data_IF_824392462375
#
_entry.id   IF_824392462375
#
_cell.length_a   1.000
_cell.length_b   1.000
_cell.length_c   1.000
_cell.angle_alpha   90.00
_cell.angle_beta   90.00
_cell.angle_gamma   90.00
#
_symmetry.space_group_name_H-M   'P 1'
#
loop_
_entity.id
_entity.type
_entity.pdbx_description
1 polymer ?
#
# COMPACT_ATOMS: atom_id res chain seq x y z
N UNK A 1 -24.13 -30.16 -30.43
CA UNK A 1 -23.29 -28.79 -29.70
C UNK A 1 -23.10 -29.49 -28.42
N UNK A 2 -21.81 -29.33 -28.61
CA UNK A 2 -20.83 -29.18 -27.25
C UNK A 2 -19.44 -29.01 -27.73
N UNK A 3 -18.84 -27.43 -27.36
CA UNK A 3 -17.34 -27.03 -27.51
C UNK A 3 -16.61 -27.32 -26.58
N UNK A 4 -15.38 -27.57 -27.96
CA UNK A 4 -14.60 -27.96 -26.91
C UNK A 4 -13.71 -26.72 -26.34
N UNK A 5 -13.61 -26.87 -24.83
CA UNK A 5 -12.51 -25.74 -24.13
C UNK A 5 -11.16 -26.38 -24.37
N UNK A 6 -10.08 -25.18 -24.84
CA UNK A 6 -8.72 -24.85 -25.30
C UNK A 6 -7.93 -24.77 -23.66
N UNK A 7 -6.85 -25.76 -23.41
CA UNK A 7 -6.36 -25.50 -22.51
C UNK A 7 -4.89 -24.34 -23.05
N UNK A 8 -4.74 -23.28 -21.61
CA UNK A 8 -3.98 -22.40 -21.93
C UNK A 8 -2.38 -22.98 -21.80
N UNK A 9 -1.65 -22.42 -22.42
CA UNK A 9 -0.33 -22.81 -22.25
C UNK A 9 0.35 -22.33 -20.99
N UNK A 10 0.98 -22.76 -20.09
CA UNK A 10 1.92 -22.71 -19.12
C UNK A 10 3.37 -22.55 -19.56
N UNK A 11 4.02 -21.50 -19.31
CA UNK A 11 5.62 -21.67 -19.82
C UNK A 11 6.80 -22.45 -18.87
N UNK A 12 6.74 -23.52 -19.79
CA UNK A 12 8.24 -24.69 -18.96
C UNK A 12 9.34 -23.51 -19.54
N UNK A 13 10.43 -23.68 -18.30
CA UNK A 13 11.43 -23.18 -18.57
C UNK A 13 12.55 -24.62 -18.54
N UNK A 14 13.23 -24.53 -19.08
CA UNK A 14 14.05 -25.59 -19.51
C UNK A 14 14.74 -26.29 -18.86
N UNK A 15 14.75 -27.57 -18.30
CA UNK A 15 15.72 -28.66 -17.80
C UNK A 15 16.86 -28.04 -18.24
N UNK A 16 17.87 -27.90 -16.98
CA UNK A 16 19.55 -28.71 -17.05
C UNK A 16 19.95 -30.04 -16.20
N UNK A 17 19.94 -30.75 -17.02
CA UNK A 17 20.45 -31.95 -16.62
C UNK A 17 21.99 -32.19 -16.03
N UNK A 18 22.26 -31.89 -14.83
CA UNK A 18 23.70 -31.71 -13.89
C UNK A 18 23.25 -32.27 -12.74
N UNK A 19 24.04 -33.63 -12.54
CA UNK A 19 24.34 -34.30 -11.17
C UNK A 19 24.88 -33.19 -10.04
N UNK A 20 23.99 -33.05 -9.17
CA UNK A 20 24.67 -32.33 -8.00
C UNK A 20 23.90 -32.94 -6.79
N UNK A 21 25.04 -33.16 -6.23
CA UNK A 21 24.32 -34.02 -4.73
C UNK A 21 24.14 -32.89 -3.67
N UNK A 22 22.90 -32.23 -3.77
CA UNK A 22 22.43 -31.53 -2.38
C UNK A 22 21.52 -32.61 -1.40
N UNK A 23 21.92 -32.80 -0.67
CA UNK A 23 21.05 -33.47 0.74
C UNK A 23 19.84 -32.20 0.96
N UNK A 24 19.17 -32.67 0.28
CA UNK A 24 17.70 -31.73 0.57
C UNK A 24 17.19 -33.08 1.54
N UNK A 25 16.09 -32.89 2.59
CA UNK A 25 15.38 -33.70 3.19
C UNK A 25 14.19 -32.85 2.45
N UNK A 26 13.82 -33.70 1.51
CA UNK A 26 12.47 -33.28 0.78
C UNK A 26 11.68 -34.51 0.91
N UNK A 27 10.25 -33.99 1.36
CA UNK A 27 9.08 -34.81 1.66
C UNK A 27 8.16 -34.88 0.66
N UNK A 28 8.37 -35.96 -0.33
CA UNK A 28 7.97 -35.89 -2.00
C UNK A 28 6.49 -37.04 -1.29
N UNK A 29 5.33 -36.38 -1.21
CA UNK A 29 4.19 -36.61 -1.62
C UNK A 29 3.88 -37.08 -3.17
N UNK A 30 3.62 -38.47 -3.33
CA UNK A 30 3.06 -38.59 -4.65
C UNK A 30 1.82 -39.55 -4.76
N UNK A 31 1.05 -39.10 -5.75
CA UNK A 31 -0.66 -40.11 -5.90
C UNK A 31 -0.20 -40.77 -7.33
N UNK A 32 -0.31 -42.27 -6.99
CA UNK A 32 -0.09 -42.94 -8.16
C UNK A 32 -1.65 -43.50 -8.33
N UNK A 33 -2.23 -43.14 -9.61
CA UNK A 33 -3.76 -43.37 -9.97
C UNK A 33 -3.54 -44.34 -10.93
N UNK A 34 -4.17 -45.69 -10.40
CA UNK A 34 -4.57 -46.50 -11.27
C UNK A 34 -5.85 -46.18 -11.35
N UNK A 35 -6.67 -47.02 -12.39
CA UNK A 35 -8.28 -46.83 -12.86
C UNK A 35 -9.30 -46.86 -11.68
N UNK A 36 -8.97 -47.70 -11.18
CA UNK A 36 -9.98 -48.08 -10.26
C UNK A 36 -9.71 -48.62 -8.83
N UNK A 37 -9.89 -47.30 -7.82
CA UNK A 37 -9.53 -47.82 -6.46
C UNK A 37 -8.51 -46.58 -5.65
N UNK A 38 -9.06 -46.13 -4.77
CA UNK A 38 -8.34 -44.90 -3.71
C UNK A 38 -7.77 -45.56 -2.66
N UNK A 39 -6.28 -46.26 -2.72
CA UNK A 39 -5.87 -47.15 -1.30
C UNK A 39 -4.69 -46.47 -1.39
N UNK A 40 -4.41 -45.56 0.02
CA UNK A 40 -3.47 -45.00 0.59
C UNK A 40 -2.45 -46.23 1.07
N UNK A 41 -1.20 -46.45 0.27
CA UNK A 41 -0.69 -47.60 1.03
C UNK A 41 1.11 -46.42 1.31
N UNK A 42 1.16 -46.73 2.58
CA UNK A 42 2.77 -46.24 2.98
C UNK A 42 3.28 -47.87 2.43
N UNK A 43 4.56 -47.78 1.79
CA UNK A 43 5.20 -48.97 1.56
C UNK A 43 6.88 -48.59 0.43
N UNK A 44 8.00 -48.73 1.40
CA UNK A 44 9.33 -48.67 0.71
C UNK A 44 9.05 -49.48 -0.44
N UNK A 45 9.47 -49.23 -2.10
CA UNK A 45 10.04 -50.10 -3.01
C UNK A 45 10.89 -49.10 -3.53
N UNK A 46 11.84 -50.43 -3.58
CA UNK A 46 12.94 -49.52 -4.05
C UNK A 46 13.09 -49.49 -5.87
N UNK A 47 13.00 -48.87 -6.81
CA UNK A 47 12.92 -48.94 -7.96
C UNK A 47 14.42 -48.37 -8.51
N UNK A 48 14.80 -49.23 -9.48
CA UNK A 48 16.25 -49.28 -10.08
C UNK A 48 15.52 -48.18 -11.65
N UNK A 49 15.96 -46.35 -11.43
CA UNK A 49 15.75 -45.85 -12.61
C UNK A 49 14.31 -45.82 -13.50
N UNK A 50 13.64 -45.23 -12.45
CA UNK A 50 12.78 -44.38 -13.37
C UNK A 50 13.07 -42.82 -13.39
N UNK A 51 13.16 -42.30 -14.77
CA UNK A 51 13.08 -40.70 -14.69
C UNK A 51 11.96 -39.73 -14.11
N UNK A 52 12.31 -39.47 -12.95
CA UNK A 52 11.48 -38.56 -11.97
C UNK A 52 11.46 -37.37 -11.93
N UNK A 53 10.26 -36.49 -12.55
CA UNK A 53 10.77 -35.08 -12.53
C UNK A 53 10.20 -34.55 -11.49
N UNK A 54 10.73 -33.84 -10.93
CA UNK A 54 11.14 -33.21 -9.78
C UNK A 54 10.14 -31.51 -10.01
N UNK A 55 9.16 -31.46 -9.92
CA UNK A 55 8.27 -30.24 -10.10
C UNK A 55 8.47 -28.94 -8.85
N UNK A 56 9.56 -28.78 -8.33
CA UNK A 56 9.36 -27.58 -7.50
C UNK A 56 8.50 -26.45 -7.94
N UNK A 57 7.04 -26.24 -7.09
CA UNK A 57 6.58 -24.77 -7.09
C UNK A 57 6.96 -24.16 -6.38
N UNK A 58 7.44 -23.12 -6.66
CA UNK A 58 8.43 -21.91 -6.13
C UNK A 58 7.07 -21.48 -5.16
N UNK A 59 7.16 -20.97 -4.56
CA UNK A 59 5.76 -20.34 -3.57
C UNK A 59 5.90 -18.73 -4.17
N UNK A 60 4.46 -18.69 -4.35
CA UNK A 60 3.91 -17.40 -5.68
C UNK A 60 4.66 -16.48 -4.24
N UNK A 61 5.11 -15.16 -4.68
CA UNK A 61 5.15 -14.08 -4.23
C UNK A 61 4.35 -13.36 -4.03
N UNK A 62 3.60 -12.80 -2.83
CA UNK A 62 2.26 -12.22 -2.72
C UNK A 62 2.37 -10.80 -1.94
N UNK A 63 2.05 -9.70 -2.67
CA UNK A 63 1.87 -8.45 -2.17
C UNK A 63 0.71 -8.13 -1.42
N UNK A 64 0.48 -7.11 -0.51
CA UNK A 64 -0.77 -6.72 0.08
C UNK A 64 -0.11 -5.07 -0.57
N UNK A 65 -1.52 -4.11 -1.52
CA UNK A 65 -1.33 -3.12 -1.29
C UNK A 65 -2.83 -2.58 0.07
N UNK A 66 -2.19 -1.77 0.97
CA UNK A 66 -3.05 -1.45 1.89
C UNK A 66 -3.08 0.30 1.68
N UNK A 67 -4.32 0.75 1.59
CA UNK A 67 -4.88 1.93 1.44
C UNK A 67 -5.32 2.93 1.48
N UNK A 68 -5.43 4.09 2.39
CA UNK A 68 -5.90 5.29 2.85
C UNK A 68 -5.62 6.69 2.55
N UNK A 69 -6.59 7.50 3.19
CA UNK A 69 -6.49 8.88 2.57
C UNK A 69 -6.69 9.96 3.89
N UNK A 70 -6.19 10.75 3.23
CA UNK A 70 -6.41 12.36 4.04
C UNK A 70 -6.97 13.29 3.59
N UNK A 71 -7.40 14.27 3.96
CA UNK A 71 -8.34 15.26 3.22
C UNK A 71 -10.06 15.04 3.16
N UNK A 72 -10.49 15.59 3.05
CA UNK A 72 -11.65 15.92 2.42
C UNK A 72 -12.13 15.96 1.17
N UNK A 73 -13.19 15.20 0.33
CA UNK A 73 -13.26 15.93 -1.06
C UNK A 73 -14.25 16.94 -1.41
N UNK A 74 -14.22 17.70 -0.58
CA UNK A 74 -14.97 18.60 -0.28
C UNK A 74 -14.59 19.85 -1.59
N UNK A 75 -15.48 20.74 -2.35
CA UNK A 75 -15.02 21.68 -2.86
C UNK A 75 -14.39 22.99 -2.14
N UNK A 76 -13.15 23.67 -2.14
CA UNK A 76 -13.06 24.50 -1.64
C UNK A 76 -13.53 26.31 -1.82
N UNK A 77 -14.07 26.82 -0.78
CA UNK A 77 -14.62 27.52 -1.33
C UNK A 77 -13.81 28.62 -2.09
N UNK A 78 -13.81 29.75 -2.53
CA UNK A 78 -12.58 31.16 -2.94
C UNK A 78 -12.43 31.89 -2.14
N UNK A 79 -13.10 31.88 -0.94
CA UNK A 79 -12.67 32.05 0.47
C UNK A 79 -12.64 31.26 1.44
N UNK A 80 -11.67 30.25 1.70
CA UNK A 80 -11.64 29.52 2.58
C UNK A 80 -11.59 29.30 3.86
N UNK A 81 -12.48 28.92 5.09
CA UNK A 81 -12.68 29.12 6.02
C UNK A 81 -11.81 29.02 6.76
N UNK A 82 -11.54 28.49 8.51
CA UNK A 82 -10.46 28.11 9.12
C UNK A 82 -9.89 26.91 9.19
N UNK A 83 -11.42 26.24 9.03
CA UNK A 83 -11.42 24.51 9.15
C UNK A 83 -11.23 24.04 7.47
N UNK A 84 -11.29 24.14 6.45
CA UNK A 84 -11.45 23.89 4.84
C UNK A 84 -10.11 22.98 4.50
N UNK A 85 -10.40 22.10 4.33
CA UNK A 85 -9.52 21.03 3.88
C UNK A 85 -8.76 21.30 2.21
N UNK A 86 -7.68 21.97 1.83
CA UNK A 86 -6.81 22.47 0.59
C UNK A 86 -6.39 21.72 -0.06
N UNK A 87 -6.21 20.40 0.69
CA UNK A 87 -5.44 18.96 0.09
C UNK A 87 -6.50 17.45 -0.10
N UNK A 88 -6.53 17.10 -0.75
CA UNK A 88 -6.66 15.80 -0.60
C UNK A 88 -6.02 14.24 -1.36
N UNK A 89 -5.24 13.48 -0.75
CA UNK A 89 -4.74 12.44 -1.26
C UNK A 89 -5.20 11.10 -0.47
N UNK A 90 -4.55 10.36 -1.63
CA UNK A 90 -4.68 9.04 -1.35
C UNK A 90 -3.25 8.34 -1.27
N UNK A 91 -2.58 7.70 -0.38
CA UNK A 91 -1.85 7.08 -0.15
C UNK A 91 -1.84 5.71 -0.13
N UNK A 92 -0.82 4.72 -0.85
CA UNK A 92 -1.17 3.36 -0.50
C UNK A 92 0.57 2.74 0.10
N UNK A 93 0.26 1.81 0.77
CA UNK A 93 1.60 0.94 0.87
C UNK A 93 1.69 -0.65 0.17
N UNK A 94 2.79 -0.72 -0.62
CA UNK A 94 2.95 -2.37 -0.78
C UNK A 94 3.98 -2.90 -0.11
N UNK A 95 3.62 -4.10 0.29
CA UNK A 95 4.07 -4.54 1.99
C UNK A 95 4.37 -6.48 0.72
N UNK A 96 5.06 -6.93 0.96
CA UNK A 96 5.30 -8.55 1.30
C UNK A 96 4.20 -8.81 2.12
N UNK A 97 3.78 -9.85 1.54
CA UNK A 97 2.77 -10.65 2.35
C UNK A 97 3.95 -11.52 3.52
N UNK A 98 5.03 -12.00 3.43
CA UNK A 98 6.19 -12.90 4.13
C UNK A 98 6.12 -11.78 5.04
N UNK A 99 6.39 -10.24 4.76
CA UNK A 99 6.89 -9.35 6.10
C UNK A 99 5.49 -8.79 6.62
N UNK A 100 4.36 -9.50 6.54
CA UNK A 100 3.23 -8.84 7.00
C UNK A 100 2.96 -8.86 8.53
N UNK A 101 3.42 -10.43 9.27
CA UNK A 101 3.61 -10.18 10.46
C UNK A 101 4.40 -9.64 10.90
N UNK A 102 5.94 -9.37 10.96
CA UNK A 102 6.55 -9.21 11.38
C UNK A 102 6.69 -7.46 11.37
N UNK A 103 5.99 -7.05 10.20
CA UNK A 103 5.96 -5.38 9.94
C UNK A 103 4.67 -5.26 11.36
N UNK A 104 4.05 -5.80 11.38
CA UNK A 104 2.33 -5.56 12.35
C UNK A 104 3.01 -5.64 13.84
N UNK A 105 4.47 -6.95 14.73
CA UNK A 105 4.81 -6.77 15.55
C UNK A 105 5.61 -5.46 15.96
N UNK A 106 6.40 -4.95 14.66
CA UNK A 106 7.28 -4.15 15.03
C UNK A 106 6.36 -2.70 15.31
N UNK A 107 5.81 -2.54 14.47
CA UNK A 107 4.62 -1.35 14.84
C UNK A 107 4.17 -1.56 16.27
N UNK A 108 3.30 -2.63 16.72
CA UNK A 108 2.22 -2.75 18.24
C UNK A 108 4.08 -2.25 19.07
N UNK A 109 4.91 -3.35 19.08
CA UNK A 109 5.97 -2.51 19.75
C UNK A 109 6.65 -1.34 19.94
N UNK A 110 6.37 -0.51 18.79
CA UNK A 110 6.82 0.96 18.35
C UNK A 110 5.47 1.35 19.21
N UNK A 111 4.42 1.42 18.74
CA UNK A 111 3.23 1.77 19.91
C UNK A 111 3.44 1.47 21.37
N UNK A 112 4.08 0.05 21.52
CA UNK A 112 3.89 0.39 23.28
C UNK A 112 5.02 1.42 23.46
N UNK A 113 6.33 1.27 22.94
CA UNK A 113 7.34 2.09 23.56
C UNK A 113 6.92 3.66 23.64
N UNK A 114 6.18 4.19 22.33
CA UNK A 114 6.00 5.53 22.25
C UNK A 114 4.24 6.09 23.09
N UNK A 115 4.00 5.27 23.12
CA UNK A 115 2.10 5.73 24.01
C UNK A 115 1.81 4.82 24.50
N UNK A 116 2.67 4.22 25.64
CA UNK A 116 2.40 3.07 26.50
C UNK A 116 1.17 3.48 27.40
N UNK A 117 0.95 4.59 28.05
CA UNK A 117 -0.39 4.83 28.56
C UNK A 117 -1.70 4.53 27.56
N UNK A 118 -1.66 4.38 26.20
CA UNK A 118 -2.52 4.28 25.27
C UNK A 118 -2.90 2.78 25.21
N UNK A 119 -1.81 1.98 25.41
CA UNK A 119 -1.86 0.21 25.12
C UNK A 119 -1.67 -0.62 26.98
N UNK A 120 -2.20 0.57 27.69
CA UNK A 120 -1.67 0.10 29.28
C UNK A 120 -2.34 -0.98 29.93
N UNK A 121 -3.99 -0.67 29.32
CA UNK A 121 -5.52 -1.89 29.47
C UNK A 121 -4.93 -2.80 28.68
N UNK A 122 -4.09 -3.37 27.58
CA UNK A 122 -4.01 -4.47 26.70
C UNK A 122 -3.49 -5.45 27.83
N UNK A 123 -4.41 -6.90 28.37
CA UNK A 123 -3.89 -7.79 28.25
C UNK A 123 -2.82 -8.60 27.49
N UNK A 124 -3.03 -8.37 26.31
CA UNK A 124 -1.95 -9.41 25.34
C UNK A 124 -1.64 -8.81 24.51
N UNK A 125 -0.02 -8.95 24.45
CA UNK A 125 0.39 -7.88 22.97
C UNK A 125 -0.14 -7.76 22.11
N UNK A 126 -1.03 -8.90 21.49
CA UNK A 126 -1.81 -8.45 20.13
C UNK A 126 -2.93 -7.55 20.50
N UNK A 127 -3.45 -7.31 21.24
CA UNK A 127 -4.94 -6.10 21.59
C UNK A 127 -4.16 -4.66 21.70
N UNK A 128 -2.52 -4.88 21.60
CA UNK A 128 -2.34 -3.65 21.24
C UNK A 128 -2.76 -2.76 20.25
N UNK A 129 -2.74 -3.77 18.88
CA UNK A 129 -3.04 -2.91 17.98
C UNK A 129 -4.34 -2.49 17.86
N UNK A 130 -5.37 -2.68 19.09
CA UNK A 130 -7.40 -2.41 18.76
C UNK A 130 -6.92 -0.71 19.06
N UNK A 131 -6.34 0.01 19.94
CA UNK A 131 -6.60 1.87 20.40
C UNK A 131 -5.38 2.06 18.92
N UNK A 132 -6.21 2.83 18.75
CA UNK A 132 -5.31 3.66 17.25
C UNK A 132 -4.74 4.92 17.38
N UNK A 133 -3.59 5.27 17.07
CA UNK A 133 -2.82 6.68 16.85
C UNK A 133 -3.35 6.93 15.93
N UNK A 134 -4.19 8.20 16.15
CA UNK A 134 -4.53 9.09 15.01
C UNK A 134 -3.28 10.17 14.00
N UNK A 135 -3.23 9.72 12.96
CA UNK A 135 -2.05 10.87 12.46
C UNK A 135 -2.78 11.88 11.93
N UNK A 136 -4.06 12.68 12.28
CA UNK A 136 -4.67 14.06 12.49
C UNK A 136 -3.64 14.16 13.49
N UNK A 137 -3.76 13.59 15.14
CA UNK A 137 -3.14 13.93 16.22
C UNK A 137 -1.43 14.06 15.98
N UNK A 138 -1.25 13.15 15.72
CA UNK A 138 0.53 12.80 15.29
C UNK A 138 1.15 14.19 14.56
N UNK A 139 0.11 14.66 13.41
CA UNK A 139 0.28 16.03 12.60
C UNK A 139 0.28 17.34 13.73
N UNK A 140 -1.25 17.17 14.58
CA UNK A 140 -1.52 18.34 15.45
C UNK A 140 -0.20 18.65 16.28
N UNK A 141 0.27 17.81 16.99
CA UNK A 141 1.87 17.43 17.71
C UNK A 141 3.17 17.79 17.37
N UNK A 142 2.84 17.61 16.25
CA UNK A 142 4.26 17.80 15.72
C UNK A 142 4.28 19.40 15.01
N UNK A 143 3.64 19.91 14.50
CA UNK A 143 3.25 20.84 13.77
C UNK A 143 3.43 22.37 14.98
N UNK A 144 2.13 21.95 15.96
CA UNK A 144 1.46 22.92 17.28
C UNK A 144 2.17 22.23 18.37
N UNK A 145 2.42 21.42 18.55
CA UNK A 145 2.86 20.89 20.05
C UNK A 145 3.80 21.42 21.09
N UNK A 146 3.50 21.36 21.96
CA UNK A 146 4.94 22.00 22.99
C UNK A 146 6.43 21.35 22.44
N UNK A 147 7.67 21.89 22.93
CA UNK A 147 8.48 21.43 22.69
C UNK A 147 8.95 19.68 23.23
N UNK A 148 8.18 19.06 23.90
CA UNK A 148 8.34 17.76 24.30
C UNK A 148 7.39 17.23 23.55
N UNK A 149 6.13 17.30 23.73
CA UNK A 149 4.99 16.87 22.22
C UNK A 149 5.76 16.68 20.68
N UNK A 150 5.75 17.88 20.37
CA UNK A 150 6.69 18.23 19.40
C UNK A 150 7.66 16.93 19.21
N UNK A 151 8.93 16.90 20.08
CA UNK A 151 9.89 16.04 19.91
C UNK A 151 9.26 14.28 19.80
N UNK A 152 8.30 14.22 20.58
CA UNK A 152 7.98 12.72 21.17
C UNK A 152 7.24 12.69 19.50
N UNK A 153 6.17 13.25 18.98
CA UNK A 153 5.71 12.90 17.76
C UNK A 153 6.53 12.41 16.99
N UNK A 154 7.69 13.45 16.40
CA UNK A 154 8.57 13.50 15.42
C UNK A 154 9.11 12.03 15.43
N UNK A 155 9.71 12.11 16.92
CA UNK A 155 10.62 10.29 17.14
C UNK A 155 9.91 9.24 16.29
N UNK A 156 8.39 9.46 16.71
CA UNK A 156 7.52 8.13 16.76
C UNK A 156 7.33 8.08 15.20
N UNK A 157 7.31 9.33 14.31
CA UNK A 157 7.56 8.79 12.78
C UNK A 157 8.60 8.43 12.36
N UNK A 158 9.71 9.14 12.88
CA UNK A 158 11.23 8.56 12.26
C UNK A 158 11.60 7.02 12.75
N UNK A 159 10.93 6.90 14.03
CA UNK A 159 11.32 5.39 13.59
C UNK A 159 10.14 4.19 13.06
N UNK A 160 8.81 4.86 13.20
CA UNK A 160 7.62 4.36 11.94
C UNK A 160 8.55 4.22 10.22
N UNK A 161 8.90 5.41 9.85
CA UNK A 161 9.91 5.44 8.69
C UNK A 161 10.75 3.99 8.36
N UNK A 162 11.98 4.18 9.70
CA UNK A 162 12.64 2.77 9.87
C UNK A 162 12.52 1.72 10.01
N UNK A 163 11.29 1.35 10.20
CA UNK A 163 10.50 -0.32 10.53
C UNK A 163 9.94 -0.32 8.77
N UNK A 164 9.12 0.87 8.24
CA UNK A 164 9.16 0.80 6.80
C UNK A 164 10.49 0.38 5.85
N UNK A 165 11.23 1.13 5.80
CA UNK A 165 12.55 0.52 5.41
C UNK A 165 13.08 -0.68 5.39
N UNK A 166 12.87 -0.98 6.75
CA UNK A 166 13.71 -2.91 7.26
C UNK A 166 12.92 -3.53 6.34
N UNK A 167 11.32 -3.35 6.41
CA UNK A 167 10.74 -4.80 5.38
C UNK A 167 10.25 -4.40 4.00
N UNK A 168 11.52 -3.44 3.71
CA UNK A 168 11.39 -2.83 2.54
C UNK A 168 9.85 -2.64 1.43
N UNK A 169 9.18 -2.08 2.42
CA UNK A 169 7.65 -1.39 1.94
C UNK A 169 7.48 0.12 1.04
N UNK A 170 6.96 -0.27 0.20
CA UNK A 170 7.25 0.75 -0.94
C UNK A 170 6.09 1.73 -1.06
N UNK A 171 6.21 2.84 -0.99
CA UNK A 171 4.83 4.17 -0.62
C UNK A 171 4.52 4.37 -1.80
N UNK A 172 3.19 4.64 -2.53
CA UNK A 172 2.54 5.17 -3.87
C UNK A 172 1.84 6.51 -2.93
N UNK A 173 1.59 7.47 -3.67
CA UNK A 173 0.42 8.73 -3.43
C UNK A 173 -0.07 9.01 -4.61
N UNK A 174 -1.06 9.37 -4.26
CA UNK A 174 -1.82 10.72 -5.34
C UNK A 174 -2.51 11.67 -4.45
N UNK A 175 -2.00 13.44 -5.12
CA UNK A 175 -2.17 14.07 -3.90
C UNK A 175 -2.73 15.06 -5.06
N UNK A 176 -3.83 15.68 -4.79
CA UNK A 176 -4.71 16.94 -4.70
C UNK A 176 -4.85 18.17 -4.40
N UNK A 177 -4.31 18.80 -4.97
CA UNK A 177 -4.46 20.44 -4.59
C UNK A 177 -6.09 21.28 -5.24
N UNK A 178 -6.32 21.36 -3.97
CA UNK A 178 -8.20 21.83 -4.14
C UNK A 178 -7.77 23.10 -5.11
N UNK A 179 -8.33 23.69 -6.37
CA UNK A 179 -8.42 24.81 -6.86
C UNK A 179 -9.51 25.86 -5.85
N UNK A 180 -9.06 26.85 -5.76
CA UNK A 180 -10.03 27.89 -4.98
C UNK A 180 -11.33 28.37 -5.92
N UNK A 181 -13.02 28.26 -5.47
CA UNK A 181 -13.85 28.26 -6.17
C UNK A 181 -13.98 27.76 -6.57
N UNK A 182 -13.57 26.64 -7.04
CA UNK A 182 -13.47 25.93 -8.20
C UNK A 182 -13.77 24.50 -8.05
N UNK A 183 -14.91 24.29 -8.64
CA UNK A 183 -15.46 22.53 -8.38
C UNK A 183 -14.24 21.62 -8.62
N UNK A 184 -14.57 20.51 -7.30
CA UNK A 184 -14.06 19.11 -6.98
C UNK A 184 -14.52 18.18 -7.13
N UNK A 185 -14.74 17.81 -8.15
CA UNK A 185 -15.48 16.31 -8.58
C UNK A 185 -14.98 15.37 -7.59
N UNK A 186 -14.78 15.37 -6.00
CA UNK A 186 -14.69 14.28 -5.21
C UNK A 186 -14.75 12.76 -5.90
N UNK A 187 -15.59 12.11 -6.41
CA UNK A 187 -16.52 11.25 -6.25
C UNK A 187 -15.23 10.18 -7.69
N UNK A 188 -15.08 11.10 -8.69
CA UNK A 188 -13.95 11.22 -9.77
C UNK A 188 -12.80 11.13 -9.77
N UNK A 189 -12.11 12.13 -8.74
CA UNK A 189 -11.09 12.00 -8.11
C UNK A 189 -10.49 10.82 -7.16
N UNK A 190 -11.43 10.63 -6.47
CA UNK A 190 -11.34 9.49 -5.76
C UNK A 190 -11.13 8.26 -6.50
N UNK A 191 -12.03 7.43 -7.43
CA UNK A 191 -12.16 6.62 -8.43
C UNK A 191 -11.14 6.56 -9.09
N UNK A 192 -10.56 7.99 -9.96
CA UNK A 192 -9.20 8.00 -10.64
C UNK A 192 -8.22 7.79 -9.85
N UNK A 193 -8.20 8.17 -9.01
CA UNK A 193 -6.56 8.05 -7.74
C UNK A 193 -5.91 6.28 -7.42
N UNK A 194 -7.61 5.67 -6.79
CA UNK A 194 -7.70 4.32 -7.03
C UNK A 194 -7.21 3.25 -7.89
N UNK A 195 -7.99 3.90 -9.29
CA UNK A 195 -7.56 2.82 -10.48
C UNK A 195 -6.01 3.65 -10.86
N UNK A 196 -5.32 4.29 -10.76
CA UNK A 196 -3.61 5.09 -10.35
C UNK A 196 -3.12 4.20 -9.48
N UNK A 197 -3.92 3.95 -8.05
CA UNK A 197 -2.74 3.23 -7.59
C UNK A 197 -2.68 1.32 -8.14
N UNK A 198 -4.18 1.22 -8.44
CA UNK A 198 -3.98 -0.38 -9.14
C UNK A 198 -3.28 -0.24 -10.63
N UNK A 199 -3.07 0.12 -11.00
CA UNK A 199 -2.41 0.43 -12.55
C UNK A 199 -0.96 0.20 -11.83
N UNK A 200 -0.29 1.09 -10.87
CA UNK A 200 0.88 1.32 -10.35
C UNK A 200 1.52 0.14 -9.55
N UNK A 201 0.65 -0.79 -8.68
CA UNK A 201 0.61 -1.84 -8.46
C UNK A 201 0.69 -2.77 -9.11
N UNK A 202 -0.19 -3.17 -10.00
CA UNK A 202 -0.22 -3.92 -11.33
C UNK A 202 1.24 -4.06 -12.04
N UNK A 203 1.91 -3.16 -12.39
CA UNK A 203 2.87 -2.68 -12.67
C UNK A 203 4.42 -3.36 -11.35
N UNK A 204 4.27 -2.81 -10.58
CA UNK A 204 5.09 -3.11 -9.59
C UNK A 204 4.82 -4.98 -9.47
N UNK A 205 3.62 -5.47 -9.41
CA UNK A 205 3.54 -7.04 -9.42
C UNK A 205 3.93 -7.65 -10.64
N UNK A 206 3.60 -7.06 -12.16
CA UNK A 206 4.53 -7.53 -12.38
C UNK A 206 6.37 -7.85 -12.55
N UNK A 207 6.92 -6.74 -12.10
CA UNK A 207 8.34 -6.60 -12.26
C UNK A 207 8.59 -7.14 -10.74
N UNK A 208 8.27 -7.37 -10.07
CA UNK A 208 8.25 -8.48 -9.18
C UNK A 208 8.25 -10.06 -9.19
N UNK A 209 7.27 -10.13 -10.56
CA UNK A 209 6.79 -11.53 -10.77
C UNK A 209 5.96 -12.38 -9.32
N UNK A 210 4.96 -11.38 -9.25
CA UNK A 210 3.89 -11.73 -7.63
C UNK A 210 2.57 -11.17 -8.23
N UNK A 211 1.62 -12.02 -7.75
CA UNK A 211 0.49 -11.82 -7.22
C UNK A 211 0.19 -10.75 -6.38
N UNK A 212 -1.38 -10.06 -6.28
CA UNK A 212 -1.14 -8.72 -5.06
C UNK A 212 -2.61 -9.13 -4.60
N UNK A 213 -2.93 -8.31 -3.71
CA UNK A 213 -4.44 -8.16 -3.32
C UNK A 213 -4.28 -6.64 -2.31
N UNK A 214 -5.58 -6.09 -2.23
CA UNK A 214 -5.74 -5.00 -1.84
C UNK A 214 -6.85 -4.52 -0.65
N UNK A 215 -6.23 -4.03 0.51
CA UNK A 215 -7.13 -4.05 1.88
C UNK A 215 -7.08 -2.03 1.96
N UNK A 216 -7.92 -1.76 1.23
CA UNK A 216 -8.61 -0.43 1.77
C UNK A 216 -9.07 -0.21 3.28
N UNK A 217 -9.14 0.68 3.48
CA UNK A 217 -10.11 1.54 4.99
C UNK A 217 -11.15 1.62 4.59
N UNK A 218 -11.93 1.07 5.18
CA UNK A 218 -13.36 1.27 5.03
C UNK A 218 -13.95 2.84 5.20
N UNK A 219 -14.79 3.24 4.58
CA UNK A 219 -15.85 4.00 4.56
C UNK A 219 -17.14 3.91 4.54
N UNK A 220 -18.01 4.71 4.39
CA UNK A 220 -19.46 4.15 4.22
C UNK A 220 -20.19 2.94 2.98
N UNK A 221 -20.62 2.24 2.71
CA UNK A 221 -20.80 1.52 2.24
C UNK A 221 -21.12 1.66 0.23
N UNK A 222 -21.98 2.76 0.35
CA UNK A 222 -22.16 2.93 -0.60
C UNK A 222 -20.73 3.91 -1.66
N UNK A 223 -19.50 4.11 -0.96
CA UNK A 223 -18.96 4.95 -1.25
C UNK A 223 -17.70 4.06 -1.49
N UNK A 224 -17.89 2.67 -0.80
CA UNK A 224 -16.65 1.59 -0.84
C UNK A 224 -17.77 0.66 -2.11
N UNK A 225 -19.02 0.50 -2.41
CA UNK A 225 -19.17 0.07 -3.68
C UNK A 225 -19.25 0.71 -5.18
N UNK A 226 -18.54 1.95 -4.80
CA UNK A 226 -18.46 2.90 -6.23
C UNK A 226 -16.90 2.14 -6.26
N UNK A 227 -16.09 2.71 -5.29
CA UNK A 227 -14.64 2.52 -5.25
C UNK A 227 -14.56 1.11 -6.22
N UNK A 228 -14.98 -0.29 -5.55
CA UNK A 228 -14.93 -1.54 -5.59
C UNK A 228 -15.28 -1.51 -7.41
N UNK A 229 -16.37 -0.88 -7.71
CA UNK A 229 -17.32 -0.90 -9.19
C UNK A 229 -15.65 -0.21 -10.18
N UNK A 230 -15.33 1.23 -9.61
CA UNK A 230 -14.83 1.91 -10.72
C UNK A 230 -13.26 1.00 -10.80
N UNK A 231 -12.84 -0.05 -10.04
CA UNK A 231 -12.06 -1.49 -10.39
C UNK A 231 -12.10 -2.78 -11.30
N UNK A 232 -13.52 -3.05 -10.66
CA UNK A 232 -14.69 -4.15 -11.46
C UNK A 232 -14.11 -3.93 -12.86
N UNK A 233 -14.36 -2.78 -13.41
CA UNK A 233 -15.26 -2.06 -14.79
C UNK A 233 -13.65 -2.28 -15.31
N UNK A 234 -12.95 -1.97 -14.74
CA UNK A 234 -10.91 -1.83 -15.25
C UNK A 234 -10.57 -3.05 -15.84
N UNK A 235 -10.68 -3.76 -14.97
CA UNK A 235 -10.13 -5.46 -14.53
C UNK A 235 -11.16 -6.47 -15.34
N UNK A 236 -12.36 -6.41 -15.43
CA UNK A 236 -12.92 -7.02 -16.58
C UNK A 236 -13.57 -6.70 -17.81
N UNK A 237 -13.01 -5.41 -17.98
CA UNK A 237 -13.41 -4.90 -19.23
C UNK A 237 -13.12 -5.89 -20.74
N UNK A 238 -13.78 -6.27 -21.40
CA UNK A 238 -13.92 -7.36 -22.49
C UNK A 238 -12.52 -7.08 -23.37
N UNK A 239 -12.20 -5.71 -23.68
CA UNK A 239 -11.31 -5.37 -24.42
C UNK A 239 -9.68 -5.34 -24.47
N UNK A 240 -9.58 -5.42 -23.09
CA UNK A 240 -8.39 -5.35 -21.83
C UNK A 240 -8.70 -5.59 -20.42
N UNK A 241 -8.36 -7.08 -20.79
CA UNK A 241 -8.29 -7.39 -18.78
C UNK A 241 -7.07 -6.74 -18.44
N UNK A 242 -7.36 -5.31 -17.43
CA UNK A 242 -6.28 -4.61 -16.92
C UNK A 242 -6.56 -5.66 -15.29
N UNK A 243 -4.82 -5.16 -14.79
CA UNK A 243 -4.79 -5.94 -13.01
C UNK A 243 -4.83 -7.20 -12.90
N UNK A 244 -4.10 -8.17 -13.77
CA UNK A 244 -4.55 -9.55 -14.08
C UNK A 244 -3.36 -10.60 -12.79
N UNK A 245 -2.56 -9.14 -12.55
CA UNK A 245 -1.75 -9.82 -11.48
C UNK A 245 -2.68 -9.45 -9.97
N UNK A 246 -3.24 -8.18 -9.73
CA UNK A 246 -3.91 -8.05 -8.73
C UNK A 246 -5.28 -8.98 -8.77
N UNK A 247 -5.21 -9.96 -7.43
CA UNK A 247 -6.40 -11.15 -7.81
C UNK A 247 -7.41 -10.66 -7.82
N UNK A 248 -8.21 -9.45 -6.84
CA UNK A 248 -9.48 -9.76 -6.14
C UNK A 248 -9.44 -7.36 -6.33
N UNK A 249 -10.68 -7.32 -6.26
CA UNK A 249 -10.95 -6.21 -6.19
C UNK A 249 -10.80 -5.53 -4.74
N UNK A 250 -10.72 -4.02 -4.28
CA UNK A 250 -10.18 -3.85 -2.88
C UNK A 250 -11.38 -4.12 -1.97
N UNK A 251 -10.78 -4.76 -0.84
CA UNK A 251 -11.32 -4.99 0.11
C UNK A 251 -11.75 -4.16 1.06
N UNK A 252 -12.58 -3.95 1.94
CA UNK A 252 -12.51 -3.31 2.90
C UNK A 252 -12.42 -3.53 4.60
N UNK A 253 -11.71 -2.81 4.94
CA UNK A 253 -11.48 -3.65 6.57
C UNK A 253 -11.47 -2.80 7.49
N UNK A 254 -11.50 -2.79 8.65
CA UNK A 254 -11.95 -1.88 9.87
C UNK A 254 -10.14 -1.54 10.43
N UNK A 255 -9.58 0.07 10.47
CA UNK A 255 -8.54 -0.08 10.72
C UNK A 255 -7.91 -0.85 12.16
N UNK A 256 -8.52 -1.10 13.57
CA UNK A 256 -8.63 -1.70 14.64
C UNK A 256 -7.68 -2.81 14.46
N UNK A 257 -7.69 -3.55 13.55
CA UNK A 257 -7.46 -5.02 13.36
C UNK A 257 -6.25 -5.03 11.70
N UNK A 258 -5.92 -4.08 11.22
CA UNK A 258 -4.61 -3.60 10.22
C UNK A 258 -3.44 -2.69 10.28
N UNK A 259 -2.85 -2.83 11.41
CA UNK A 259 -1.40 -2.32 11.15
C UNK A 259 -1.11 -1.64 9.70
N UNK A 260 -1.44 -2.42 9.10
CA UNK A 260 -0.64 -2.06 7.23
C UNK A 260 -1.97 -0.81 7.45
N UNK A 261 -3.29 -0.82 7.44
CA UNK A 261 -3.74 0.74 7.20
C UNK A 261 -3.98 1.61 8.40
N UNK A 262 -3.34 1.39 9.42
CA UNK A 262 -2.68 2.34 10.28
C UNK A 262 -1.85 2.69 10.43
N UNK A 263 -0.74 2.35 9.43
CA UNK A 263 0.80 3.07 9.17
C UNK A 263 0.22 3.67 8.18
N UNK A 264 -0.60 3.30 7.11
CA UNK A 264 -1.25 4.19 6.24
C UNK A 264 -2.07 5.45 6.39
N UNK A 265 -3.25 5.69 7.07
CA UNK A 265 -3.25 7.04 7.64
C UNK A 265 -2.46 7.65 8.54
N UNK A 266 -1.35 7.24 9.56
CA UNK A 266 -0.30 7.86 10.03
C UNK A 266 0.43 8.57 9.11
N UNK A 267 1.11 8.07 7.83
CA UNK A 267 1.93 8.39 6.72
C UNK A 267 1.42 9.79 5.71
N UNK A 268 -0.07 9.33 5.91
CA UNK A 268 -1.12 10.29 4.80
C UNK A 268 -1.41 11.56 6.05
N UNK A 269 -1.81 11.30 7.00
CA UNK A 269 -2.35 12.39 7.51
C UNK A 269 -1.32 13.05 8.71
N UNK A 270 0.02 12.41 9.00
CA UNK A 270 0.94 13.38 9.90
C UNK A 270 1.98 13.70 8.64
N UNK A 271 2.36 12.96 7.52
CA UNK A 271 3.30 13.53 6.74
C UNK A 271 3.17 13.90 5.30
N UNK A 272 2.66 13.15 4.66
CA UNK A 272 2.32 13.47 3.01
C UNK A 272 0.87 15.04 3.24
N UNK A 273 -0.20 14.74 4.16
CA UNK A 273 -1.06 15.80 3.86
C UNK A 273 -0.15 17.46 4.56
N UNK A 274 0.24 17.64 5.54
CA UNK A 274 1.07 18.81 5.93
C UNK A 274 1.95 19.39 5.07
N UNK A 275 2.80 18.13 4.67
CA UNK A 275 3.62 18.77 3.97
C UNK A 275 3.53 19.43 2.21
N UNK A 276 2.08 18.67 1.91
CA UNK A 276 1.56 19.25 0.59
C UNK A 276 0.73 20.37 0.84
N UNK A 277 0.33 20.39 1.86
CA UNK A 277 -0.63 21.52 2.56
C UNK A 277 0.44 22.46 2.44
N UNK A 278 1.43 22.69 3.30
CA UNK A 278 2.51 23.72 2.96
C UNK A 278 3.31 23.76 1.55
N UNK A 279 3.68 22.73 1.00
CA UNK A 279 4.25 23.17 -0.14
C UNK A 279 3.51 23.95 -1.31
N UNK A 280 2.22 23.36 -1.38
CA UNK A 280 1.40 23.83 -2.55
C UNK A 280 0.53 24.62 -2.23
N UNK A 281 -0.02 25.27 -0.97
CA UNK A 281 -0.90 25.82 -0.79
C UNK A 281 -0.65 27.74 0.19
N UNK A 282 0.79 27.46 0.42
CA UNK A 282 1.31 28.77 1.21
C UNK A 282 1.17 29.72 -0.01
N UNK A 283 0.91 30.91 0.59
CA UNK A 283 0.78 32.17 0.04
C UNK A 283 -0.70 32.28 -1.05
N UNK A 284 -1.50 30.55 -1.11
CA UNK A 284 -3.21 30.72 -1.62
C UNK A 284 -3.89 30.58 -0.40
N UNK A 285 -3.53 29.96 0.44
CA UNK A 285 -4.74 29.28 1.74
C UNK A 285 -4.54 29.78 3.15
N UNK A 286 -4.87 30.67 3.59
CA UNK A 286 -4.23 30.92 5.22
C UNK A 286 -5.63 30.40 5.99
N UNK A 287 -5.30 29.12 6.50
CA UNK A 287 -5.86 28.31 7.90
C UNK A 287 -5.15 27.37 8.42
N UNK A 288 -6.49 26.91 8.90
CA UNK A 288 -5.48 25.89 9.97
C UNK A 288 -4.30 24.50 9.73
N UNK A 289 -4.29 24.28 8.78
CA UNK A 289 -4.02 23.19 7.68
C UNK A 289 -2.94 23.50 7.16
N UNK A 290 -2.71 24.98 6.40
CA UNK A 290 -1.46 25.53 6.06
C UNK A 290 -0.56 26.16 7.05
N UNK A 291 0.59 25.24 7.66
CA UNK A 291 1.70 25.91 8.41
C UNK A 291 2.21 26.13 8.36
N UNK A 292 3.53 27.36 7.92
CA UNK A 292 4.88 26.95 7.64
C UNK A 292 5.79 25.91 8.56
N UNK A 293 5.63 25.68 9.57
CA UNK A 293 6.11 24.29 10.55
C UNK A 293 6.21 23.04 9.42
N UNK A 294 5.42 23.17 8.64
CA UNK A 294 5.42 21.83 8.30
C UNK A 294 6.67 21.85 7.07
N UNK A 295 7.18 22.90 6.59
CA UNK A 295 8.56 22.51 6.34
C UNK A 295 9.51 21.79 6.91
N UNK A 296 9.32 21.99 8.39
CA UNK A 296 10.55 21.25 8.93
C UNK A 296 10.34 19.86 8.71
N UNK A 297 8.95 19.65 8.41
CA UNK A 297 8.56 17.95 7.96
C UNK A 297 9.29 17.37 6.64
N UNK A 298 8.67 18.89 5.71
CA UNK A 298 9.14 18.53 4.81
C UNK A 298 11.29 18.31 4.63
N UNK A 299 11.73 19.09 5.37
CA UNK A 299 13.09 19.10 5.33
C UNK A 299 13.70 18.09 6.52
N UNK A 300 12.79 17.27 6.78
CA UNK A 300 13.30 16.50 8.20
C UNK A 300 13.04 14.35 7.48
N UNK A 301 12.13 14.74 6.49
CA UNK A 301 11.84 13.26 6.17
C UNK A 301 11.40 13.01 4.65
N UNK A 302 11.72 14.28 3.74
CA UNK A 302 11.35 13.98 2.57
C UNK A 302 12.30 13.21 1.39
N UNK A 303 13.66 13.30 1.90
CA UNK A 303 14.63 12.68 1.42
C UNK A 303 14.08 10.82 2.00
N UNK A 304 13.66 10.19 3.17
CA UNK A 304 13.38 9.19 3.76
C UNK A 304 12.06 9.14 2.77
N UNK A 305 11.04 9.61 2.56
CA UNK A 305 9.85 9.28 1.60
C UNK A 305 10.04 9.37 -0.05
N UNK A 306 10.74 10.09 -0.22
CA UNK A 306 11.79 10.00 -1.38
C UNK A 306 12.33 8.52 -1.74
N UNK A 307 12.89 7.97 -0.70
CA UNK A 307 13.79 6.43 -0.64
C UNK A 307 12.12 5.50 -0.71
N UNK A 308 11.29 5.50 -0.12
CA UNK A 308 10.35 4.86 -0.07
C UNK A 308 9.23 4.25 -1.34
N UNK A 309 9.19 5.70 -2.21
CA UNK A 309 8.26 5.22 -3.53
C UNK A 309 8.79 4.22 -4.17
N UNK A 310 7.99 3.73 -4.62
CA UNK A 310 8.03 2.46 -5.92
C UNK A 310 7.61 3.51 -7.01
N UNK A 311 8.71 3.70 -7.93
CA UNK A 311 8.55 4.34 -9.20
C UNK A 311 8.97 3.60 -10.35
N UNK A 312 8.82 3.98 -11.53
CA UNK A 312 9.10 3.26 -12.88
C UNK A 312 8.35 3.63 -13.76
N UNK A 313 9.20 3.68 -14.90
CA UNK A 313 9.27 4.07 -16.29
C UNK A 313 8.38 3.33 -17.14
N UNK A 314 7.37 3.67 -17.78
CA UNK A 314 6.30 3.30 -18.74
C UNK A 314 7.33 2.93 -20.35
N UNK A 315 7.14 2.48 -21.46
CA UNK A 315 7.35 2.05 -22.41
C UNK A 315 8.04 3.43 -23.03
N UNK A 316 7.11 4.49 -23.55
CA UNK A 316 7.73 5.92 -23.59
C UNK A 316 8.52 6.49 -22.95
N UNK A 317 9.36 6.16 -22.13
CA UNK A 317 10.32 6.65 -21.63
C UNK A 317 9.99 7.16 -19.82
N UNK A 318 8.14 7.82 -19.67
CA UNK A 318 7.60 9.13 -18.60
C UNK A 318 7.78 7.94 -17.57
N UNK A 319 8.03 8.61 -16.54
CA UNK A 319 8.28 8.43 -15.10
C UNK A 319 6.87 8.54 -14.64
N UNK A 320 6.67 6.98 -14.03
CA UNK A 320 5.15 7.32 -13.10
C UNK A 320 5.44 6.25 -12.08
N UNK A 321 4.15 6.46 -11.10
CA UNK A 321 4.59 6.07 -9.30
C UNK A 321 5.00 6.69 -8.63
N UNK A 322 5.45 6.01 -7.10
CA UNK A 322 5.50 7.25 -6.23
C UNK A 322 4.49 8.40 -5.91
N UNK A 323 4.97 9.22 -5.41
CA UNK A 323 4.14 10.16 -5.16
C UNK A 323 3.89 11.51 -6.06
N UNK A 324 2.78 11.36 -6.39
CA UNK A 324 1.95 11.67 -8.01
C UNK A 324 0.90 13.20 -7.49
N UNK A 325 1.61 14.51 -7.66
CA UNK A 325 0.54 15.56 -7.26
C UNK A 325 0.24 16.49 -8.52
N UNK A 326 -1.51 16.20 -8.37
CA UNK A 326 -2.35 17.47 -9.32
C UNK A 326 -2.34 18.67 -8.35
N UNK A 327 -1.21 20.01 -9.33
CA UNK A 327 -1.31 21.52 -8.46
C UNK A 327 -2.25 22.40 -9.14
N UNK A 328 -3.29 22.28 -9.59
CA UNK A 328 -3.97 23.07 -10.72
C UNK A 328 -4.05 24.83 -10.15
N UNK A 329 -3.19 25.40 -8.98
CA UNK A 329 -3.41 26.55 -8.48
C UNK A 329 -1.59 27.03 -8.75
N UNK A 330 -0.92 26.03 -8.31
CA UNK A 330 0.64 26.85 -8.59
C UNK A 330 1.19 25.89 -9.90
N UNK A 331 0.92 25.33 -10.43
CA UNK A 331 1.58 24.41 -11.70
C UNK A 331 2.89 23.77 -11.26
N UNK A 332 3.00 23.49 -9.85
CA UNK A 332 4.16 22.82 -9.69
C UNK A 332 4.16 21.35 -9.81
N UNK A 333 5.41 20.86 -9.93
CA UNK A 333 5.83 19.27 -10.19
C UNK A 333 5.59 18.09 -8.18
N UNK A 334 5.79 17.00 -8.34
CA UNK A 334 6.04 16.89 -6.89
C UNK A 334 7.24 16.76 -6.24
N UNK A 335 8.30 17.06 -7.15
CA UNK A 335 9.60 17.00 -6.89
C UNK A 335 9.35 18.24 -5.20
N UNK A 336 8.61 19.19 -5.34
CA UNK A 336 8.18 20.34 -3.66
C UNK A 336 7.62 19.78 -2.66
N UNK A 337 7.50 18.00 -2.61
CA UNK A 337 7.23 17.67 -2.02
C UNK A 337 8.38 17.32 -1.43
N UNK A 338 9.85 17.25 -1.80
CA UNK A 338 11.17 16.75 -1.22
C UNK A 338 12.33 17.55 -0.78
N UNK A 339 12.45 18.62 -1.67
CA UNK A 339 13.38 20.10 -1.63
C UNK A 339 13.21 20.95 -1.20
N UNK A 340 13.67 21.39 -0.52
CA UNK A 340 14.15 23.12 -0.86
C UNK A 340 14.86 23.56 -1.82
#
# INVERSE_FOLDING_TARGET
MSGKWRRGSVPIQWIYAGTCQLHLSLTVSYTVGSKDSWLYRKGSKSYSRLPAAIVVFGAWKLHILYIDESGDTGQLPAQPGANDQPVFLIGALIVDAANVGDLTHDFIDLKSRFYPGLVGDCHKHLDRILPEIKGSDLRRNALRGRRNVRRHAIGFLEKLLEILQNHDVRLLSRVWVKPLGQRFEGRAVYTSSIQWLYASFENFLHDQDSLGFCIADSRDPLNNAIVAHSVFTQKFQSSSAAYNRALELPTFAHSENHAGIQICDILCSALLYPIAAEAYCSGHVGNIHVQPSAAALRERFGAELQTLQYRYQEPLGKWNGGIVVSDPVGLRNAAWMFSL
#
